data_IF_569125551126
#
_entry.id   IF_569125551126
#
_cell.length_a   1.000
_cell.length_b   1.000
_cell.length_c   1.000
_cell.angle_alpha   90.00
_cell.angle_beta   90.00
_cell.angle_gamma   90.00
#
_symmetry.space_group_name_H-M   'P 1'
#
loop_
_entity.id
_entity.type
_entity.pdbx_description
1 polymer ?
#
# COMPACT_ATOMS: atom_id res chain seq x y z
N UNK A 1 30.98 12.37 4.94
CA UNK A 1 30.97 11.49 5.87
C UNK A 1 29.90 12.54 6.82
N UNK A 2 30.21 13.76 7.24
CA UNK A 2 29.18 14.31 8.10
C UNK A 2 27.89 14.98 6.71
N UNK A 3 28.19 16.02 5.94
CA UNK A 3 27.60 16.19 4.71
C UNK A 3 26.27 14.92 4.16
N UNK A 4 26.85 14.03 3.94
CA UNK A 4 26.44 13.21 3.11
C UNK A 4 25.23 12.80 3.91
N UNK A 5 25.68 12.12 5.06
CA UNK A 5 24.52 11.92 6.23
C UNK A 5 23.30 13.32 6.36
N UNK A 6 23.59 14.16 6.42
CA UNK A 6 22.79 15.06 6.16
C UNK A 6 21.64 15.50 5.13
N UNK A 7 22.60 15.05 3.80
CA UNK A 7 21.48 15.04 2.48
C UNK A 7 20.58 13.37 2.37
N UNK A 8 20.81 12.49 2.70
CA UNK A 8 20.58 11.35 3.05
C UNK A 8 19.19 11.43 4.06
N UNK A 9 19.37 11.76 4.88
CA UNK A 9 18.19 11.85 6.09
C UNK A 9 17.60 13.21 5.47
N UNK A 10 17.96 14.01 5.32
CA UNK A 10 17.21 15.65 4.52
C UNK A 10 16.54 14.73 3.40
N UNK A 11 16.94 13.94 2.44
CA UNK A 11 16.12 13.34 1.39
C UNK A 11 14.78 12.25 1.93
N UNK A 12 14.93 11.50 2.73
CA UNK A 12 14.18 10.45 3.23
C UNK A 12 13.15 11.12 4.07
N UNK A 13 13.42 11.85 4.89
CA UNK A 13 12.48 12.76 5.92
C UNK A 13 11.27 13.73 4.62
N UNK A 14 12.09 14.26 3.51
CA UNK A 14 10.88 14.79 2.36
C UNK A 14 10.02 13.89 1.70
N UNK A 15 10.80 12.40 1.34
CA UNK A 15 9.84 11.29 0.69
C UNK A 15 8.93 11.21 1.49
N UNK A 16 8.79 11.12 3.01
CA UNK A 16 7.77 10.74 3.91
C UNK A 16 6.82 11.57 3.69
N UNK A 17 7.24 13.13 3.76
CA UNK A 17 6.26 14.19 3.90
C UNK A 17 5.24 13.85 2.50
N UNK A 18 6.20 13.87 1.34
CA UNK A 18 5.21 13.38 0.31
C UNK A 18 4.56 12.18 0.39
N UNK A 19 5.03 11.03 1.11
CA UNK A 19 3.96 10.06 0.88
C UNK A 19 3.34 10.27 1.74
N UNK A 20 3.12 10.84 2.93
CA UNK A 20 2.16 11.17 3.75
C UNK A 20 0.98 12.01 2.91
N UNK A 21 1.16 13.00 2.16
CA UNK A 21 0.65 14.22 1.59
C UNK A 21 -0.39 13.27 0.54
N UNK A 22 0.11 12.05 -0.45
CA UNK A 22 0.14 11.64 -1.36
C UNK A 22 -1.14 10.07 -0.71
N UNK A 23 -0.99 9.68 0.27
CA UNK A 23 -1.74 9.12 1.01
C UNK A 23 -3.23 9.60 1.47
N UNK A 24 -2.94 10.98 2.33
CA UNK A 24 -4.35 11.99 1.76
C UNK A 24 -5.07 12.06 1.34
N UNK A 25 -4.18 12.60 0.08
CA UNK A 25 -5.04 12.86 -1.24
C UNK A 25 -5.90 11.45 -1.12
N UNK A 26 -5.12 10.66 -1.61
CA UNK A 26 -6.04 8.67 -1.86
C UNK A 26 -7.08 9.10 -1.08
N UNK A 27 -6.78 8.68 -0.08
CA UNK A 27 -7.54 9.15 1.44
C UNK A 27 -8.88 9.43 1.36
N UNK A 28 -8.99 10.93 1.26
CA UNK A 28 -9.83 12.00 0.42
C UNK A 28 -10.44 11.61 -0.73
N UNK A 29 -9.65 11.39 -1.75
CA UNK A 29 -10.50 10.77 -3.16
C UNK A 29 -11.44 9.68 -3.31
N UNK A 30 -11.23 8.93 -1.83
CA UNK A 30 -11.89 7.87 -2.20
C UNK A 30 -13.18 8.18 -0.96
N UNK A 31 -13.16 8.78 -0.14
CA UNK A 31 -14.18 9.59 0.42
C UNK A 31 -15.32 10.28 -0.24
N UNK A 32 -14.35 10.81 -0.95
CA UNK A 32 -15.78 11.70 -2.09
C UNK A 32 -16.10 10.65 -2.81
N UNK A 33 -15.60 9.55 -3.44
CA UNK A 33 -16.37 8.87 -4.44
C UNK A 33 -17.64 8.00 -3.37
N UNK A 34 -17.14 7.55 -2.19
CA UNK A 34 -18.57 7.11 -1.67
C UNK A 34 -19.33 8.21 -0.58
N UNK A 35 -18.90 9.33 -0.48
CA UNK A 35 -19.26 10.79 -0.26
C UNK A 35 -19.38 12.02 -0.77
N UNK A 36 -20.13 11.90 -2.18
CA UNK A 36 -20.28 13.01 -3.11
C UNK A 36 -20.37 14.38 -2.21
N UNK A 37 -21.34 14.37 -1.71
CA UNK A 37 -21.73 15.82 -0.79
C UNK A 37 -20.24 16.40 0.06
N UNK A 38 -19.03 15.68 0.25
CA UNK A 38 -18.23 16.44 1.19
C UNK A 38 -17.04 16.83 0.71
N UNK A 39 -16.68 18.29 1.14
CA UNK A 39 -16.13 18.86 0.60
C UNK A 39 -14.41 18.66 1.30
N UNK A 40 -13.70 18.83 -0.15
CA UNK A 40 -12.20 18.24 0.26
C UNK A 40 -11.57 18.49 1.55
N UNK A 41 -11.70 19.53 2.04
CA UNK A 41 -11.02 20.30 2.99
C UNK A 41 -11.46 19.44 4.17
N UNK A 42 -12.31 19.61 4.23
CA UNK A 42 -13.23 18.60 5.40
C UNK A 42 -12.78 16.90 5.43
N UNK A 43 -12.63 16.06 4.16
CA UNK A 43 -11.96 15.14 4.09
C UNK A 43 -10.85 15.14 4.78
N UNK A 44 -10.10 15.72 4.25
CA UNK A 44 -8.32 16.18 4.38
C UNK A 44 -8.13 16.76 6.09
N UNK A 45 -8.84 17.50 6.50
CA UNK A 45 -8.84 17.69 7.67
C UNK A 45 -9.26 16.66 8.76
N UNK A 46 -10.10 15.62 8.19
CA UNK A 46 -10.63 14.41 9.41
C UNK A 46 -9.84 13.64 9.01
N UNK A 47 -9.13 13.34 8.21
CA UNK A 47 -7.99 12.05 7.82
C UNK A 47 -6.84 12.50 8.68
N UNK A 48 -6.57 13.76 8.54
CA UNK A 48 -5.10 14.36 9.34
C UNK A 48 -5.48 13.99 10.81
N UNK A 49 -6.39 14.62 11.56
CA UNK A 49 -6.93 14.00 12.61
C UNK A 49 -6.89 12.71 13.03
N UNK A 50 -7.78 11.74 12.10
CA UNK A 50 -7.93 10.44 12.12
C UNK A 50 -5.92 9.58 12.63
N UNK A 51 -5.29 9.96 11.31
CA UNK A 51 -3.73 9.84 11.77
C UNK A 51 -3.15 9.95 13.17
N UNK A 52 -3.51 11.61 13.24
CA UNK A 52 -2.55 12.02 14.67
C UNK A 52 -3.05 11.25 15.42
N UNK A 53 -4.69 10.98 15.79
CA UNK A 53 -4.89 9.92 17.24
C UNK A 53 -4.64 8.72 17.19
N UNK A 54 -4.66 8.17 16.09
CA UNK A 54 -4.22 6.58 15.18
C UNK A 54 -2.67 6.41 16.03
N UNK A 55 -2.06 7.91 16.04
CA UNK A 55 -0.33 7.82 16.31
C UNK A 55 -0.45 7.78 17.77
N UNK A 56 -1.38 8.28 18.44
CA UNK A 56 -1.33 8.58 19.82
C UNK A 56 -1.81 7.03 20.38
N UNK A 57 -2.26 6.23 19.54
CA UNK A 57 -2.71 4.91 20.07
C UNK A 57 -1.14 3.66 20.90
N UNK A 58 -1.86 3.26 21.84
CA UNK A 58 -0.58 2.77 22.38
C UNK A 58 0.14 2.08 21.84
N UNK A 59 1.38 1.22 21.59
CA UNK A 59 1.89 0.35 21.12
C UNK A 59 1.57 -0.73 20.71
N UNK A 60 0.90 -1.58 21.93
CA UNK A 60 0.43 -2.88 21.96
C UNK A 60 -0.61 -3.01 21.12
N UNK A 61 -1.52 -1.92 21.18
CA UNK A 61 -2.55 -2.45 20.20
C UNK A 61 -2.35 -2.42 18.59
N UNK A 62 -1.05 -1.60 18.46
CA UNK A 62 -0.88 -1.14 16.94
C UNK A 62 -0.37 -2.80 16.50
N UNK A 63 0.00 -3.56 16.57
CA UNK A 63 1.17 -4.69 16.52
C UNK A 63 -0.55 -5.52 16.11
N UNK A 64 -1.29 -5.82 17.43
CA UNK A 64 -2.71 -6.65 16.72
C UNK A 64 -3.52 -6.19 15.39
N UNK A 65 -3.62 -4.47 15.42
CA UNK A 65 -3.75 -4.25 14.09
C UNK A 65 -3.25 -4.29 13.38
N UNK A 66 -1.66 -3.98 13.11
CA UNK A 66 -1.59 -4.37 12.17
C UNK A 66 -1.38 -5.84 11.09
N UNK A 67 -1.67 -6.80 11.78
CA UNK A 67 -1.60 -8.33 11.79
C UNK A 67 -3.07 -8.32 11.02
N UNK A 68 -4.25 -7.67 11.69
CA UNK A 68 -4.99 -8.56 10.70
C UNK A 68 -5.47 -7.50 9.93
N UNK A 69 -4.87 -6.06 9.87
CA UNK A 69 -4.78 -5.20 8.39
C UNK A 69 -4.15 -5.66 7.64
N UNK A 70 -3.14 -6.83 8.01
CA UNK A 70 -2.33 -7.70 6.65
C UNK A 70 -3.05 -8.64 6.36
N UNK A 71 -4.10 -9.16 6.86
CA UNK A 71 -4.74 -10.46 6.55
C UNK A 71 -5.74 -9.98 5.60
N UNK A 72 -6.68 -8.65 6.59
CA UNK A 72 -7.60 -8.64 4.90
C UNK A 72 -6.66 -8.07 4.00
N UNK A 73 -5.98 -7.83 3.77
CA UNK A 73 -5.07 -7.55 2.47
C UNK A 73 -4.53 -8.56 1.75
N UNK A 74 -4.32 -9.76 2.08
CA UNK A 74 -4.10 -10.81 1.56
C UNK A 74 -5.36 -11.34 1.17
N UNK A 75 -6.48 -11.50 2.31
CA UNK A 75 -8.06 -12.14 1.23
C UNK A 75 -8.43 -11.15 0.46
N UNK A 76 -8.35 -10.15 0.37
CA UNK A 76 -8.69 -9.01 -0.73
C UNK A 76 -7.79 -9.72 -2.04
N UNK A 77 -6.86 -9.55 -2.22
CA UNK A 77 -5.62 -10.06 -3.33
C UNK A 77 -6.38 -11.46 -3.83
N UNK A 78 -6.67 -12.27 -2.98
CA UNK A 78 -6.97 -14.16 -3.34
C UNK A 78 -8.43 -13.67 -3.64
N UNK A 79 -9.19 -13.01 -3.06
CA UNK A 79 -10.71 -13.02 -3.69
C UNK A 79 -10.66 -11.89 -5.13
N UNK A 80 -9.78 -11.34 -5.42
CA UNK A 80 -10.18 -10.03 -6.24
C UNK A 80 -9.55 -11.14 -7.59
N UNK A 81 -8.33 -12.38 -7.36
CA UNK A 81 -7.93 -13.23 -8.34
C UNK A 81 -9.10 -14.34 -8.56
N UNK A 82 -10.02 -14.79 -7.39
CA UNK A 82 -10.48 -15.98 -7.64
C UNK A 82 -12.02 -14.77 -8.85
N UNK A 83 -12.38 -14.00 -8.25
CA UNK A 83 -13.40 -13.37 -9.05
C UNK A 83 -13.08 -13.17 -10.35
N UNK A 84 -12.05 -12.48 -10.51
CA UNK A 84 -11.75 -12.53 -11.86
C UNK A 84 -11.54 -13.30 -12.57
N UNK A 85 -11.49 -14.82 -12.34
CA UNK A 85 -11.04 -15.98 -12.75
C UNK A 85 -12.39 -17.02 -13.13
N UNK A 86 -13.02 -16.61 -12.41
CA UNK A 86 -14.96 -17.32 -12.06
C UNK A 86 -15.49 -16.13 -13.01
N UNK A 87 -15.11 -15.12 -13.51
CA UNK A 87 -15.74 -13.69 -14.51
C UNK A 87 -15.47 -14.32 -15.91
N UNK A 88 -13.97 -14.91 -15.87
CA UNK A 88 -13.35 -15.17 -17.28
C UNK A 88 -13.99 -16.63 -17.61
N UNK A 89 -14.27 -17.55 -16.76
CA UNK A 89 -14.72 -18.66 -16.87
C UNK A 89 -16.06 -18.34 -17.05
N UNK A 90 -16.92 -17.79 -16.42
CA UNK A 90 -18.70 -17.63 -16.67
C UNK A 90 -18.49 -16.97 -18.09
N UNK A 91 -17.54 -15.94 -18.80
CA UNK A 91 -18.10 -15.33 -19.83
C UNK A 91 -18.97 -14.08 -19.62
N UNK A 92 -18.65 -13.51 -18.30
CA UNK A 92 -19.90 -12.40 -17.52
C UNK A 92 -19.46 -11.16 -18.47
N UNK A 93 -20.60 -10.45 -18.55
CA UNK A 93 -20.80 -9.46 -19.50
C UNK A 93 -21.24 -8.59 -18.37
N UNK A 94 -20.05 -7.65 -18.66
CA UNK A 94 -20.16 -6.02 -17.70
C UNK A 94 -21.08 -5.23 -18.40
N UNK A 95 -21.69 -4.36 -17.62
CA UNK A 95 -23.71 -3.60 -17.70
C UNK A 95 -22.77 -2.56 -18.71
N UNK A 96 -21.62 -2.90 -19.11
CA UNK A 96 -21.17 -2.05 -20.19
C UNK A 96 -20.93 -2.62 -21.71
N UNK A 97 -21.32 -3.61 -21.71
CA UNK A 97 -20.96 -4.88 -22.84
C UNK A 97 -19.28 -5.45 -23.05
N UNK A 98 -18.58 -4.91 -22.32
CA UNK A 98 -17.69 -5.87 -22.38
C UNK A 98 -17.20 -7.08 -21.54
N UNK A 99 -16.69 -8.02 -22.57
CA UNK A 99 -16.96 -9.47 -21.78
C UNK A 99 -15.07 -9.65 -20.72
N UNK A 100 -15.53 -10.31 -20.15
CA UNK A 100 -14.55 -10.67 -19.57
C UNK A 100 -13.43 -11.80 -20.04
N UNK A 101 -12.57 -11.75 -20.44
CA UNK A 101 -11.54 -12.22 -21.82
C UNK A 101 -10.35 -12.09 -21.17
N UNK A 102 -9.50 -13.04 -21.19
CA UNK A 102 -7.96 -13.15 -21.22
C UNK A 102 -7.42 -12.12 -22.39
N UNK A 103 -8.36 -11.87 -23.18
CA UNK A 103 -7.94 -11.09 -24.58
C UNK A 103 -7.81 -9.76 -24.63
N UNK A 104 -8.27 -9.55 -23.61
CA UNK A 104 -8.13 -7.96 -22.82
C UNK A 104 -6.44 -7.46 -22.41
N UNK A 105 -5.47 -8.93 -22.10
CA UNK A 105 -4.27 -8.75 -22.02
C UNK A 105 -3.28 -8.00 -23.06
N UNK A 106 -3.97 -7.97 -24.46
CA UNK A 106 -3.38 -8.06 -25.74
C UNK A 106 -4.14 -7.33 -26.52
N UNK A 107 -5.73 -7.50 -26.31
CA UNK A 107 -6.41 -6.98 -27.84
C UNK A 107 -6.54 -5.80 -28.02
N UNK A 108 -7.17 -5.23 -26.54
CA UNK A 108 -6.85 -3.69 -26.66
C UNK A 108 -5.89 -2.57 -26.51
N UNK A 109 -5.25 -2.42 -27.75
CA UNK A 109 -4.05 -2.24 -27.78
C UNK A 109 -2.56 -2.42 -27.29
N UNK A 110 -2.42 -3.84 -27.57
CA UNK A 110 -1.28 -4.36 -27.32
C UNK A 110 -0.21 -4.46 -26.21
N UNK A 111 0.40 -4.52 -26.00
CA UNK A 111 1.87 -3.92 -24.55
C UNK A 111 1.30 -2.64 -24.30
N UNK A 112 1.00 -1.67 -25.08
CA UNK A 112 1.44 -0.43 -24.86
C UNK A 112 0.43 0.87 -25.08
N UNK A 113 -1.23 0.05 -25.06
CA UNK A 113 -2.65 0.48 -25.24
C UNK A 113 -2.38 2.20 -24.61
N UNK A 114 -1.91 2.52 -23.86
CA UNK A 114 -1.72 4.20 -23.81
C UNK A 114 -0.44 4.98 -23.93
N UNK A 115 0.29 4.07 -24.97
CA UNK A 115 1.82 4.48 -25.16
C UNK A 115 2.61 4.27 -24.92
N UNK A 116 3.84 4.93 -24.35
CA UNK A 116 4.94 5.04 -23.96
C UNK A 116 5.59 6.05 -22.61
N UNK A 117 4.42 7.16 -22.85
CA UNK A 117 3.73 8.18 -21.92
C UNK A 117 2.79 7.39 -20.64
N UNK A 118 1.91 6.49 -21.18
CA UNK A 118 1.17 5.71 -20.10
C UNK A 118 1.85 4.69 -19.43
N UNK A 119 3.04 3.83 -20.13
CA UNK A 119 3.88 3.09 -19.52
C UNK A 119 5.14 4.03 -18.38
N UNK A 120 5.76 5.39 -18.84
CA UNK A 120 6.44 6.09 -17.52
C UNK A 120 5.27 6.31 -16.02
N UNK A 121 4.47 6.64 -16.33
CA UNK A 121 3.34 7.05 -15.37
C UNK A 121 2.75 5.91 -14.31
N UNK A 122 2.44 4.51 -15.42
CA UNK A 122 2.35 3.42 -14.66
C UNK A 122 3.88 2.91 -13.82
N UNK A 123 4.81 3.10 -14.28
CA UNK A 123 6.22 2.53 -13.52
C UNK A 123 6.72 3.57 -12.50
N UNK A 124 6.08 5.02 -12.67
CA UNK A 124 6.66 5.73 -11.64
C UNK A 124 5.52 5.29 -10.22
N UNK A 125 4.37 5.10 -10.81
CA UNK A 125 3.69 4.16 -9.64
C UNK A 125 3.91 3.37 -8.80
N UNK A 126 4.25 2.17 -10.05
CA UNK A 126 5.06 0.77 -9.38
C UNK A 126 6.16 1.35 -8.48
N UNK A 127 7.04 1.86 -8.79
CA UNK A 127 8.50 2.39 -8.07
C UNK A 127 7.98 3.04 -6.90
N UNK A 128 6.92 3.74 -6.30
CA UNK A 128 6.56 4.08 -5.44
C UNK A 128 5.61 3.56 -4.32
N UNK A 129 5.35 1.93 -4.92
CA UNK A 129 4.83 1.23 -4.08
C UNK A 129 5.73 0.29 -3.11
N UNK A 130 7.22 0.30 -4.04
CA UNK A 130 8.27 0.04 -3.10
C UNK A 130 8.71 0.21 -2.15
N UNK A 131 8.41 1.85 -2.21
CA UNK A 131 9.34 2.80 -1.00
C UNK A 131 9.39 2.21 0.22
N UNK A 132 8.00 1.75 0.67
CA UNK A 132 8.06 1.37 1.84
C UNK A 132 9.12 0.37 2.43
N UNK A 133 9.51 -0.89 1.23
CA UNK A 133 10.17 -1.77 1.53
C UNK A 133 11.30 -1.81 1.75
N UNK A 134 12.00 -0.77 1.17
CA UNK A 134 13.38 0.39 1.49
C UNK A 134 13.91 0.75 2.85
N UNK A 135 12.57 0.93 3.73
CA UNK A 135 12.61 1.37 5.04
C UNK A 135 12.84 -0.02 5.66
N UNK A 136 12.20 -0.90 5.57
CA UNK A 136 12.05 -2.46 6.11
C UNK A 136 13.68 -2.84 5.54
N UNK A 137 13.85 -2.93 4.89
CA UNK A 137 15.84 -3.40 4.29
C UNK A 137 16.72 -2.89 4.98
N UNK A 138 16.60 -1.16 5.23
CA UNK A 138 17.50 -0.20 5.67
C UNK A 138 16.96 -0.30 7.26
N UNK A 139 15.74 -0.39 8.03
CA UNK A 139 16.24 -0.73 9.72
C UNK A 139 16.42 -2.16 9.91
N UNK A 140 16.11 -2.79 8.62
CA UNK A 140 16.92 -4.44 9.46
C UNK A 140 18.42 -4.41 9.45
N UNK A 141 18.71 -3.82 8.02
CA UNK A 141 20.48 -3.59 8.01
C UNK A 141 21.12 -2.75 9.22
N UNK A 142 20.58 -1.89 9.91
CA UNK A 142 20.94 -1.39 11.20
C UNK A 142 20.70 -1.65 12.35
N UNK A 143 20.39 -2.80 12.46
CA UNK A 143 20.20 -3.70 13.61
C UNK A 143 20.95 -4.31 14.01
N UNK A 144 21.43 -4.55 15.29
CA UNK A 144 22.95 -4.60 15.50
C UNK A 144 23.31 -5.91 15.48
N UNK A 145 22.66 -7.00 14.81
CA UNK A 145 23.12 -8.01 14.02
C UNK A 145 21.53 -9.12 13.62
N UNK A 146 22.06 -8.31 11.55
CA UNK A 146 20.50 -8.49 11.08
C UNK A 146 20.52 -10.30 10.78
N UNK A 147 21.51 -11.03 10.23
CA UNK A 147 21.43 -12.44 10.31
C UNK A 147 20.40 -13.09 11.60
N UNK A 148 20.50 -12.45 12.84
CA UNK A 148 20.02 -13.39 13.79
C UNK A 148 18.93 -12.81 14.37
N UNK A 149 19.13 -11.68 14.18
CA UNK A 149 17.57 -10.52 14.43
C UNK A 149 16.74 -10.76 13.59
N UNK A 150 16.55 -10.54 12.57
CA UNK A 150 15.58 -10.96 11.00
C UNK A 150 14.95 -11.88 11.79
N UNK A 151 15.62 -12.76 11.28
CA UNK A 151 14.71 -14.45 11.73
C UNK A 151 13.96 -14.36 12.45
N UNK A 152 14.80 -14.18 13.90
CA UNK A 152 14.42 -14.66 15.45
C UNK A 152 13.08 -13.15 15.76
N UNK A 153 12.95 -11.98 15.42
CA UNK A 153 11.87 -11.32 15.21
C UNK A 153 10.67 -11.40 14.12
N UNK A 154 11.16 -12.27 12.50
CA UNK A 154 9.93 -12.80 12.03
C UNK A 154 8.74 -13.81 12.67
N UNK A 155 10.03 -15.04 13.21
CA UNK A 155 9.43 -16.24 14.33
C UNK A 155 8.94 -15.93 15.53
N UNK A 156 9.22 -14.96 15.94
CA UNK A 156 8.81 -14.46 17.31
C UNK A 156 7.50 -13.73 17.21
N UNK A 157 6.97 -12.96 15.69
CA UNK A 157 5.57 -12.22 16.34
C UNK A 157 4.58 -13.45 15.93
N UNK A 158 4.49 -14.42 15.46
CA UNK A 158 3.19 -15.53 15.60
C UNK A 158 3.14 -15.85 16.86
N UNK A 159 4.07 -16.30 17.46
CA UNK A 159 4.01 -16.98 18.82
C UNK A 159 3.91 -16.41 20.06
N UNK A 160 4.24 -15.32 19.46
CA UNK A 160 4.01 -14.36 21.09
C UNK A 160 2.74 -13.88 20.84
N UNK A 161 2.30 -13.50 19.79
CA UNK A 161 0.19 -13.41 19.62
C UNK A 161 -0.45 -14.52 20.54
N UNK A 162 0.43 -15.98 19.92
CA UNK A 162 -0.34 -17.15 20.38
C UNK A 162 -0.31 -17.57 21.87
N UNK A 163 1.27 -16.87 22.23
CA UNK A 163 0.98 -17.12 23.90
C UNK A 163 0.59 -15.82 24.83
N UNK A 164 0.52 -14.97 24.27
CA UNK A 164 -0.50 -13.69 25.09
C UNK A 164 -1.60 -13.66 25.28
N UNK A 165 -2.38 -14.66 24.46
CA UNK A 165 -3.81 -14.97 25.01
C UNK A 165 -3.44 -16.29 25.85
#
# INVERSE_FOLDING_TARGET
>A
WSRDRDFTGGTSWRCWVVTGMADVVAITAYAQFWFPGLSDWVASLAVVILLLSLNLATVKMFGEMEFWFAMVKIVAIVALIVVGLVMIAMHFKSPTGVEASFAHLWNDGGWFPKGISGFFAGFQIAVFAFVGIELVGTTAAETKDPEKSLPRAINSIPIRIILSR
#
